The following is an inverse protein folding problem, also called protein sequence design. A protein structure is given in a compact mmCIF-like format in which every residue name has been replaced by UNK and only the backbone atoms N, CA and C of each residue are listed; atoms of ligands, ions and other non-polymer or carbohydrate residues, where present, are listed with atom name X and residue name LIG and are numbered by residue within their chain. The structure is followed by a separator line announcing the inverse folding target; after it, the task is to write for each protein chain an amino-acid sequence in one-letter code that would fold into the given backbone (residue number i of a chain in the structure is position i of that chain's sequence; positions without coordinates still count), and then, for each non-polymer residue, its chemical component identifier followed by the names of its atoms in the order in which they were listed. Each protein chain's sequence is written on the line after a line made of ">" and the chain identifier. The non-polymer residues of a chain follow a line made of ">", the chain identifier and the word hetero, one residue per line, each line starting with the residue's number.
data_IF_302780364405
#
_entry.id   IF_302780364405
#
_cell.length_a   1.000
_cell.length_b   1.000
_cell.length_c   1.000
_cell.angle_alpha   90.00
_cell.angle_beta   90.00
_cell.angle_gamma   90.00
#
_symmetry.space_group_name_H-M   'P 1'
#
loop_
_entity.id
_entity.type
_entity.pdbx_description
1 polymer ?
#
# COMPACT_ATOMS: atom_id res chain seq x y z
N UNK A 1 19.05 -12.15 10.29
CA UNK A 1 17.26 -11.62 10.62
C UNK A 1 17.32 -10.22 11.36
N UNK A 2 17.50 -9.46 10.98
CA UNK A 2 17.69 -8.10 12.00
C UNK A 2 17.46 -6.91 11.12
N UNK A 3 17.46 -7.23 9.67
CA UNK A 3 16.86 -6.26 8.61
C UNK A 3 15.64 -5.77 8.38
N UNK A 4 14.86 -7.08 8.43
CA UNK A 4 12.79 -6.81 8.31
C UNK A 4 12.64 -5.74 9.02
N UNK A 5 12.65 -5.52 10.76
CA UNK A 5 12.35 -4.29 11.52
C UNK A 5 12.49 -2.84 11.21
N UNK A 6 13.90 -2.79 10.27
CA UNK A 6 13.93 -1.19 10.37
C UNK A 6 13.22 -0.58 9.17
N UNK A 7 12.72 -1.58 8.33
CA UNK A 7 11.32 -1.23 7.48
C UNK A 7 10.08 -0.30 8.12
N UNK A 8 9.29 -1.07 9.39
CA UNK A 8 8.67 -0.60 10.27
C UNK A 8 8.53 0.76 10.75
N UNK A 9 9.96 1.11 11.53
CA UNK A 9 9.69 1.89 12.48
C UNK A 9 10.31 2.98 12.01
N UNK A 10 11.47 3.12 10.91
CA UNK A 10 12.16 4.31 9.96
C UNK A 10 11.46 4.83 8.98
N UNK A 11 11.74 6.33 8.50
CA UNK A 11 11.26 6.59 7.44
C UNK A 11 11.60 5.75 6.41
N UNK A 12 10.52 5.07 5.63
CA UNK A 12 10.94 3.86 4.68
C UNK A 12 12.15 5.00 3.82
N UNK A 13 13.32 4.40 3.64
CA UNK A 13 14.62 4.47 3.06
C UNK A 13 14.11 4.61 1.54
N UNK A 14 14.29 6.25 1.18
CA UNK A 14 13.14 6.27 -0.30
C UNK A 14 12.39 7.06 0.19
N UNK A 15 11.60 7.70 0.81
CA UNK A 15 10.31 8.03 1.20
C UNK A 15 10.51 9.89 0.75
N UNK A 16 11.92 10.37 1.09
CA UNK A 16 12.06 11.94 1.09
C UNK A 16 12.67 11.94 -0.41
N UNK A 17 13.34 10.84 -0.93
CA UNK A 17 13.62 10.75 -2.07
C UNK A 17 12.75 10.54 -3.41
N UNK A 18 11.99 9.57 -3.58
CA UNK A 18 10.15 9.51 -4.41
C UNK A 18 9.59 10.76 -3.87
N UNK A 19 9.51 11.91 -2.83
CA UNK A 19 8.76 13.09 -2.60
C UNK A 19 10.03 14.55 -3.42
N UNK A 20 11.09 14.18 -3.68
CA UNK A 20 12.05 15.16 -4.43
C UNK A 20 11.99 14.87 -5.95
N UNK A 21 11.76 13.70 -5.87
CA UNK A 21 11.77 13.27 -7.72
C UNK A 21 10.49 13.54 -8.37
N UNK A 22 9.03 13.47 -7.29
CA UNK A 22 7.84 13.52 -7.83
C UNK A 22 8.30 15.55 -7.94
N UNK A 23 8.48 15.98 -7.01
CA UNK A 23 9.18 17.70 -7.06
C UNK A 23 9.44 18.17 -8.32
N UNK A 24 10.65 17.29 -8.40
CA UNK A 24 11.57 17.90 -9.82
C UNK A 24 10.74 17.35 -11.24
N UNK A 25 10.07 16.14 -11.35
CA UNK A 25 9.32 15.74 -12.55
C UNK A 25 8.34 16.80 -12.41
N UNK A 26 7.49 17.35 -11.48
CA UNK A 26 6.47 18.08 -12.07
C UNK A 26 7.11 19.73 -12.59
N UNK A 27 8.67 19.91 -11.58
CA UNK A 27 9.11 21.11 -12.37
C UNK A 27 9.96 20.78 -13.57
N UNK A 28 10.11 20.01 -14.14
CA UNK A 28 10.06 19.88 -15.57
C UNK A 28 9.77 19.69 -16.34
N UNK A 29 8.94 19.28 -16.49
CA UNK A 29 7.60 19.32 -16.95
C UNK A 29 7.10 20.92 -16.92
N UNK A 30 6.71 21.24 -16.36
CA UNK A 30 6.55 23.12 -15.83
C UNK A 30 7.81 23.78 -16.82
N UNK A 31 8.85 23.46 -16.92
CA UNK A 31 9.85 24.03 -17.94
C UNK A 31 9.62 23.18 -19.63
N UNK A 32 9.34 22.04 -19.69
CA UNK A 32 9.27 21.53 -21.11
C UNK A 32 7.42 22.68 -21.76
N UNK A 33 6.84 22.59 -20.40
CA UNK A 33 5.54 23.69 -20.84
C UNK A 33 5.94 25.18 -21.55
N UNK A 34 6.93 25.54 -20.87
CA UNK A 34 7.55 26.91 -21.06
C UNK A 34 8.29 26.98 -22.25
N UNK A 35 9.05 26.28 -22.55
CA UNK A 35 9.92 25.97 -23.39
C UNK A 35 9.14 25.95 -25.12
N UNK A 36 7.99 25.11 -24.70
CA UNK A 36 7.20 24.89 -25.68
C UNK A 36 6.64 26.15 -26.30
N UNK A 37 6.01 27.35 -25.09
CA UNK A 37 5.11 28.31 -25.10
C UNK A 37 6.21 29.25 -25.79
N UNK A 38 7.50 29.43 -24.89
CA UNK A 38 8.72 30.61 -25.71
C UNK A 38 8.71 30.03 -27.14
N UNK A 39 8.87 29.00 -27.44
CA UNK A 39 9.39 28.74 -28.98
C UNK A 39 10.85 28.69 -28.85
N UNK A 40 10.60 26.56 -28.85
CA UNK A 40 12.20 26.08 -29.34
C UNK A 40 12.43 26.68 -30.52
N UNK A 41 12.18 27.44 -31.17
CA UNK A 41 13.04 28.01 -32.37
C UNK A 41 13.92 28.50 -31.64
N UNK A 42 13.63 29.53 -30.40
CA UNK A 42 14.44 30.55 -29.95
C UNK A 42 15.53 29.50 -28.64
N UNK A 43 16.70 30.41 -28.67
CA UNK A 43 17.78 30.06 -27.92
C UNK A 43 16.94 29.59 -26.46
N UNK A 44 16.62 30.91 -25.93
CA UNK A 44 16.54 30.34 -24.49
C UNK A 44 14.86 29.26 -24.73
N UNK A 45 13.98 29.47 -25.43
CA UNK A 45 13.01 28.11 -25.18
C UNK A 45 13.67 27.35 -25.74
N UNK A 46 14.63 27.09 -26.31
CA UNK A 46 15.24 25.77 -26.39
C UNK A 46 15.98 25.16 -25.49
N UNK A 47 16.43 26.14 -24.58
CA UNK A 47 17.62 25.89 -22.99
C UNK A 47 16.27 25.15 -22.55
N UNK A 48 15.34 25.95 -21.72
CA UNK A 48 14.32 25.32 -21.05
C UNK A 48 13.37 24.09 -21.05
N UNK A 49 13.27 23.68 -22.51
CA UNK A 49 12.77 22.75 -22.92
C UNK A 49 13.62 21.41 -23.05
N UNK A 50 14.86 21.49 -23.43
CA UNK A 50 16.05 20.42 -22.80
C UNK A 50 16.25 20.12 -21.88
N UNK A 51 17.02 21.56 -20.91
CA UNK A 51 16.72 21.19 -19.58
C UNK A 51 15.45 20.60 -18.29
N UNK A 52 14.37 21.07 -18.90
CA UNK A 52 12.69 20.41 -18.45
C UNK A 52 12.67 18.88 -18.91
N UNK A 53 12.98 18.50 -20.28
CA UNK A 53 13.16 17.22 -20.90
C UNK A 53 13.93 16.30 -19.80
N UNK A 54 15.17 16.74 -19.84
CA UNK A 54 15.93 15.96 -18.83
C UNK A 54 15.54 15.83 -17.20
N UNK A 55 15.02 16.77 -17.10
CA UNK A 55 14.69 16.67 -15.35
C UNK A 55 13.30 15.54 -15.01
N UNK A 56 12.44 15.18 -16.49
CA UNK A 56 11.37 15.18 -16.44
C UNK A 56 11.75 13.35 -16.17
N UNK A 57 12.26 13.16 -17.61
CA UNK A 57 13.15 11.84 -18.06
C UNK A 57 13.85 11.32 -16.82
N UNK A 58 14.80 11.89 -15.63
CA UNK A 58 15.98 11.28 -14.81
C UNK A 58 14.63 11.10 -13.40
N UNK A 59 13.89 11.98 -13.34
CA UNK A 59 12.82 12.03 -12.37
C UNK A 59 11.96 11.30 -12.39
N UNK A 60 11.09 10.89 -13.84
CA UNK A 60 10.18 10.15 -14.32
C UNK A 60 10.73 8.36 -14.10
N UNK A 61 11.60 8.26 -14.35
CA UNK A 61 12.45 6.79 -13.92
C UNK A 61 12.59 6.89 -12.96
N UNK A 62 13.33 7.49 -11.94
CA UNK A 62 13.03 7.37 -10.48
C UNK A 62 12.00 7.13 -10.06
N UNK A 63 11.05 7.54 -10.29
CA UNK A 63 9.53 7.11 -9.92
C UNK A 63 9.07 6.19 -10.50
N UNK A 64 9.26 5.83 -11.50
CA UNK A 64 8.81 4.48 -12.10
C UNK A 64 9.42 3.23 -11.36
N UNK A 65 10.69 3.46 -10.73
CA UNK A 65 11.59 2.41 -10.41
C UNK A 65 11.04 2.41 -9.06
N UNK A 66 10.49 3.37 -8.26
CA UNK A 66 10.30 3.65 -6.81
C UNK A 66 8.54 3.03 -6.62
N UNK A 67 8.15 2.83 -7.74
CA UNK A 67 6.46 2.27 -8.36
C UNK A 67 6.77 0.43 -8.37
N UNK A 68 7.89 0.63 -9.15
CA UNK A 68 7.85 -0.88 -9.33
C UNK A 68 8.48 -1.72 -8.10
N UNK A 69 9.53 -1.05 -7.05
CA UNK A 69 9.80 -2.00 -5.87
C UNK A 69 8.90 -2.15 -5.15
N UNK A 70 8.12 -0.61 -4.75
CA UNK A 70 6.56 -1.30 -4.07
C UNK A 70 5.35 -2.53 -4.95
N UNK A 71 5.41 -2.62 -6.21
CA UNK A 71 4.83 -3.62 -6.63
C UNK A 71 5.74 -4.93 -6.46
N UNK A 72 6.58 -4.88 -6.22
CA UNK A 72 7.27 -6.38 -6.23
C UNK A 72 7.41 -6.86 -4.34
N UNK A 73 7.36 -5.67 -3.87
CA UNK A 73 6.67 -6.72 -2.20
C UNK A 73 5.65 -7.04 -2.31
N UNK A 74 4.25 -7.13 -3.41
CA UNK A 74 2.69 -7.30 -3.10
C UNK A 74 3.24 -8.95 -3.70
N UNK A 75 2.71 -9.65 -2.95
CA UNK A 75 2.92 -11.39 -3.37
C UNK A 75 2.06 -11.11 -4.02
N UNK A 76 2.08 -11.76 -5.52
CA UNK A 76 1.54 -12.62 -6.78
C UNK A 76 0.30 -13.02 -6.31
N UNK A 77 0.46 -14.17 -5.43
CA UNK A 77 -0.57 -14.88 -5.23
C UNK A 77 0.00 -15.37 -3.88
N UNK A 78 -1.48 -16.11 -3.27
CA UNK A 78 -1.47 -16.54 -1.87
C UNK A 78 -0.93 -17.81 -1.92
N UNK A 79 0.28 -18.24 -1.30
CA UNK A 79 0.87 -19.75 -1.19
C UNK A 79 0.39 -20.66 -0.62
N UNK A 80 -1.32 -20.37 0.74
CA UNK A 80 -1.71 -20.94 1.20
C UNK A 80 -3.11 -21.64 0.84
N UNK A 81 -3.45 -22.32 0.38
CA UNK A 81 -4.68 -23.24 -0.15
C UNK A 81 -5.76 -22.75 0.80
N UNK A 82 -6.80 -22.02 0.65
CA UNK A 82 -7.63 -22.23 1.84
C UNK A 82 -8.30 -24.10 1.78
N UNK A 83 -8.87 -24.70 2.98
CA UNK A 83 -8.79 -25.30 3.43
C UNK A 83 -9.69 -25.37 4.57
N UNK A 84 -10.12 -26.24 5.02
CA UNK A 84 -11.36 -26.27 6.24
C UNK A 84 -10.29 -25.59 7.62
N UNK A 85 -9.09 -26.49 7.86
CA UNK A 85 -7.98 -25.93 8.93
C UNK A 85 -7.79 -24.41 8.28
N UNK A 86 -7.26 -24.16 7.28
CA UNK A 86 -7.28 -22.50 6.94
C UNK A 86 -7.90 -21.90 7.19
N UNK A 87 -9.45 -21.89 7.15
CA UNK A 87 -10.15 -21.01 7.38
C UNK A 87 -10.26 -20.93 9.26
N UNK A 88 -10.51 -21.95 9.63
CA UNK A 88 -10.70 -22.61 11.01
C UNK A 88 -9.56 -21.50 12.07
N UNK A 89 -8.34 -22.02 11.60
CA UNK A 89 -7.31 -20.89 11.76
C UNK A 89 -7.46 -19.55 11.55
N UNK A 90 -8.27 -18.76 10.57
CA UNK A 90 -7.89 -17.37 9.63
C UNK A 90 -9.43 -16.95 10.86
N UNK A 91 -9.95 -17.74 10.75
CA UNK A 91 -11.41 -17.25 12.14
C UNK A 91 -11.01 -16.72 13.32
N UNK A 92 -10.08 -18.21 13.98
CA UNK A 92 -9.02 -17.55 15.33
C UNK A 92 -8.29 -16.46 15.88
N UNK A 93 -7.71 -16.29 14.20
CA UNK A 93 -6.80 -14.83 14.38
C UNK A 93 -7.82 -13.66 14.27
N UNK A 94 -8.58 -13.99 13.55
CA UNK A 94 -9.67 -12.51 12.90
C UNK A 94 -10.04 -12.15 14.30
N UNK A 95 -10.51 -13.14 15.17
CA UNK A 95 -11.45 -12.94 16.72
C UNK A 95 -9.91 -12.01 17.09
N UNK A 96 -9.16 -12.91 17.56
CA UNK A 96 -7.88 -12.30 18.52
C UNK A 96 -7.70 -11.01 18.29
N UNK A 97 -7.47 -10.66 17.05
CA UNK A 97 -6.29 -9.13 16.57
C UNK A 97 -7.61 -8.50 15.41
N UNK A 98 -8.60 -9.07 14.57
CA UNK A 98 -9.03 -8.06 14.10
C UNK A 98 -10.36 -6.91 14.37
N UNK A 99 -11.25 -8.18 14.82
CA UNK A 99 -12.51 -8.14 15.33
C UNK A 99 -12.66 -7.22 15.92
N UNK A 100 -11.97 -6.58 16.88
CA UNK A 100 -11.88 -5.29 18.02
C UNK A 100 -12.52 -3.99 17.37
N UNK A 101 -11.90 -3.92 15.99
CA UNK A 101 -11.63 -2.83 15.28
C UNK A 101 -12.75 -3.06 14.22
N UNK A 102 -12.81 -4.40 13.30
CA UNK A 102 -13.70 -4.18 12.36
C UNK A 102 -14.90 -4.98 12.81
N UNK A 103 -15.44 -5.46 13.88
CA UNK A 103 -16.77 -6.07 14.14
C UNK A 103 -16.81 -7.80 13.84
N UNK A 104 -17.81 -8.70 14.33
CA UNK A 104 -17.59 -9.86 13.89
C UNK A 104 -17.94 -10.25 12.39
N UNK A 105 -18.54 -9.30 11.62
CA UNK A 105 -19.11 -9.65 10.43
C UNK A 105 -18.15 -8.32 9.21
N UNK A 106 -16.95 -8.11 9.75
CA UNK A 106 -16.25 -7.27 9.34
C UNK A 106 -16.55 -5.98 8.42
N UNK A 107 -17.87 -5.29 9.51
CA UNK A 107 -18.61 -3.95 9.10
C UNK A 107 -18.17 -3.22 9.44
N UNK A 108 -17.01 -3.07 10.30
CA UNK A 108 -15.98 -1.77 10.61
C UNK A 108 -16.42 -1.28 11.73
N UNK A 109 -17.79 -1.94 12.32
CA UNK A 109 -18.38 -2.02 13.85
C UNK A 109 -17.66 -2.64 15.07
N UNK A 110 -16.43 -2.81 15.15
CA UNK A 110 -16.03 -3.31 16.00
C UNK A 110 -15.77 -2.42 17.55
N UNK A 111 -16.18 -3.08 18.94
CA UNK A 111 -16.10 -2.25 20.21
C UNK A 111 -15.03 -1.06 20.57
N UNK A 112 -14.35 -0.99 19.35
CA UNK A 112 -13.20 -0.20 19.18
C UNK A 112 -13.39 1.02 18.39
N UNK A 113 -14.05 0.91 17.18
CA UNK A 113 -14.28 1.92 15.58
C UNK A 113 -14.68 2.71 16.21
N UNK A 114 -16.05 2.97 16.96
CA UNK A 114 -16.33 4.61 17.83
C UNK A 114 -15.11 5.55 18.19
N UNK A 115 -14.13 4.71 18.72
CA UNK A 115 -13.18 5.52 19.40
C UNK A 115 -12.16 5.97 18.07
N UNK A 116 -11.53 5.53 17.35
CA UNK A 116 -10.97 5.77 16.22
C UNK A 116 -11.48 7.09 15.26
N UNK A 117 -9.92 7.59 14.80
CA UNK A 117 -10.72 8.83 14.20
C UNK A 117 -10.93 9.10 12.79
N UNK A 118 -10.89 7.86 12.69
CA UNK A 118 -11.49 6.96 11.39
C UNK A 118 -11.86 5.60 11.28
N UNK A 119 -13.13 5.46 10.43
CA UNK A 119 -13.97 4.62 10.79
C UNK A 119 -13.16 3.21 10.03
N UNK A 120 -12.88 2.23 10.82
CA UNK A 120 -12.40 0.87 9.52
C UNK A 120 -13.38 0.46 8.66
N UNK A 121 -12.30 -0.02 8.16
CA UNK A 121 -12.94 -0.06 6.55
C UNK A 121 -14.05 -1.49 6.90
N UNK A 122 -15.50 -1.32 5.70
CA UNK A 122 -16.10 -2.65 5.68
C UNK A 122 -15.23 -3.58 4.52
N UNK A 123 -14.85 -4.51 5.48
CA UNK A 123 -14.30 -5.95 4.70
C UNK A 123 -15.15 -6.32 3.76
N UNK A 124 -16.76 -6.11 4.14
CA UNK A 124 -17.27 -7.38 2.86
C UNK A 124 -17.69 -6.18 1.32
N UNK A 125 -17.04 -4.75 1.82
CA UNK A 125 -17.04 -4.31 0.15
C UNK A 125 -15.15 -4.40 -0.06
N UNK A 126 -14.54 -4.30 1.14
CA UNK A 126 -13.35 -3.84 0.34
C UNK A 126 -12.40 -5.05 -0.42
N UNK A 127 -13.09 -6.31 0.64
CA UNK A 127 -11.75 -7.48 0.75
C UNK A 127 -12.38 -7.85 -0.86
N UNK A 128 -13.38 -8.16 -1.57
CA UNK A 128 -13.40 -8.47 -3.01
C UNK A 128 -12.74 -7.40 -3.79
N UNK A 129 -12.70 -6.38 -3.26
CA UNK A 129 -11.80 -5.30 -4.64
C UNK A 129 -10.55 -5.42 -4.94
N UNK A 130 -10.08 -6.22 -3.54
CA UNK A 130 -8.34 -6.00 -4.10
C UNK A 130 -7.81 -7.51 -4.15
N UNK A 131 -6.49 -7.67 -4.76
CA UNK A 131 -6.11 -8.86 -4.65
C UNK A 131 -5.76 -9.46 -3.44
N UNK A 132 -5.31 -11.02 -2.98
CA UNK A 132 -4.84 -11.27 -2.04
C UNK A 132 -3.92 -10.91 -1.48
N UNK A 133 -2.76 -10.20 -2.36
CA UNK A 133 -1.33 -9.84 -2.04
C UNK A 133 -1.50 -8.51 -1.58
N UNK A 134 -2.40 -7.54 -2.07
CA UNK A 134 -2.89 -6.37 -1.33
C UNK A 134 -3.27 -6.62 -0.05
N UNK A 135 -4.09 -7.54 0.72
CA UNK A 135 -4.88 -7.85 1.76
C UNK A 135 -3.71 -8.15 2.54
N UNK A 136 -3.23 -9.15 2.37
CA UNK A 136 -1.62 -9.61 3.10
C UNK A 136 -0.27 -8.55 3.32
N UNK A 137 -0.21 -7.54 2.31
CA UNK A 137 0.38 -6.38 2.74
C UNK A 137 0.36 -5.72 3.72
N UNK A 138 -1.27 -5.52 3.65
CA UNK A 138 -2.46 -4.05 4.59
C UNK A 138 -1.73 -4.60 6.10
N UNK A 139 -2.67 -6.51 6.14
CA UNK A 139 -2.64 -7.48 7.78
C UNK A 139 -0.69 -6.81 7.84
N UNK A 140 0.30 -7.34 7.15
CA UNK A 140 1.42 -7.21 7.40
C UNK A 140 2.37 -5.46 7.89
N UNK A 141 1.89 -4.64 6.94
CA UNK A 141 2.48 -3.33 7.61
C UNK A 141 1.63 -2.99 8.08
N UNK A 142 0.15 -2.78 7.93
CA UNK A 142 -0.88 -1.73 8.57
C UNK A 142 -1.40 -0.99 7.39
N UNK A 143 -1.97 -0.02 7.53
CA UNK A 143 -2.29 0.68 6.37
C UNK A 143 -1.99 2.16 6.93
N UNK A 144 -1.26 2.54 6.12
CA UNK A 144 0.07 4.26 6.66
C UNK A 144 -1.24 5.45 6.58
N UNK A 145 -1.23 6.08 7.58
CA UNK A 145 -2.31 7.12 7.70
C UNK A 145 -3.60 6.90 8.55
N UNK A 146 -3.64 5.72 9.50
CA UNK A 146 -4.55 5.13 9.79
C UNK A 146 -4.28 4.46 10.70
N UNK A 147 -5.45 4.22 12.04
CA UNK A 147 -5.36 3.61 13.02
C UNK A 147 -4.91 2.08 12.92
N UNK A 148 -4.84 1.26 12.04
CA UNK A 148 -4.62 0.14 11.30
C UNK A 148 -3.46 -0.39 11.62
N UNK A 149 -2.75 -0.93 12.78
CA UNK A 149 -2.00 -1.56 12.89
C UNK A 149 -0.84 -2.53 11.84
N UNK A 150 0.52 -2.72 12.28
CA UNK A 150 1.20 -3.82 11.31
C UNK A 150 0.68 -5.27 12.02
N UNK A 151 0.72 -6.10 11.68
CA UNK A 151 0.66 -7.45 12.42
C UNK A 151 1.65 -8.13 11.58
N UNK A 152 3.26 -7.93 11.23
CA UNK A 152 4.13 -8.58 10.71
C UNK A 152 4.71 -9.21 12.15
N UNK A 153 5.07 -8.68 12.60
CA UNK A 153 5.59 -9.22 14.95
C UNK A 153 5.23 -9.66 15.44
N UNK A 154 3.76 -10.60 15.26
CA UNK A 154 2.68 -10.86 15.78
C UNK A 154 2.28 -12.14 15.35
N UNK A 155 2.17 -12.12 13.85
CA UNK A 155 1.62 -13.41 13.42
C UNK A 155 2.75 -13.44 12.52
N UNK A 156 2.93 -15.06 12.13
CA UNK A 156 3.79 -15.17 11.35
C UNK A 156 3.10 -15.14 9.40
N UNK A 157 4.00 -15.44 8.80
CA UNK A 157 3.58 -15.21 7.30
C UNK A 157 2.50 -16.01 6.37
N UNK A 158 2.42 -17.81 7.31
CA UNK A 158 1.60 -18.45 6.96
C UNK A 158 0.41 -17.92 7.69
N UNK A 159 0.25 -17.27 8.84
CA UNK A 159 -1.05 -17.27 9.35
C UNK A 159 -1.56 -15.77 8.92
N UNK A 160 -1.08 -14.88 8.47
CA UNK A 160 -1.55 -14.12 7.79
C UNK A 160 -2.56 -14.16 6.58
N UNK A 161 -1.48 -15.41 6.20
CA UNK A 161 -2.47 -15.90 4.58
C UNK A 161 -3.88 -16.84 4.72
N UNK A 162 -3.87 -17.05 5.78
CA UNK A 162 -4.97 -18.22 6.69
C UNK A 162 -5.78 -16.96 7.33
N UNK A 163 -5.43 -15.69 7.27
CA UNK A 163 -6.50 -14.70 7.64
C UNK A 163 -7.11 -13.80 6.49
N UNK A 164 -5.96 -13.86 5.73
CA UNK A 164 -6.88 -13.53 4.03
C UNK A 164 -7.98 -14.60 4.05
N UNK A 165 -6.93 -15.51 3.89
CA UNK A 165 -8.45 -16.78 3.20
C UNK A 165 -9.66 -16.90 4.11
N UNK A 166 -9.69 -16.74 5.10
CA UNK A 166 -11.00 -16.45 6.47
C UNK A 166 -11.87 -14.87 5.97
N UNK A 167 -10.76 -14.10 5.40
CA UNK A 167 -11.51 -12.81 5.33
C UNK A 167 -12.64 -13.12 3.57
N UNK A 168 -12.13 -13.90 2.93
CA UNK A 168 -12.28 -13.74 1.73
C UNK A 168 -13.81 -14.61 1.71
N UNK A 169 -14.10 -15.32 2.61
CA UNK A 169 -15.38 -15.92 2.89
C UNK A 169 -16.14 -15.47 3.89
N UNK A 170 -16.02 -14.57 4.96
CA UNK A 170 -16.23 -13.71 5.66
C UNK A 170 -16.87 -12.57 5.27
N UNK A 171 -16.16 -11.67 3.69
CA UNK A 171 -16.63 -11.00 2.99
C UNK A 171 -17.92 -11.39 1.96
N UNK A 172 -18.35 -12.89 1.91
CA UNK A 172 -19.40 -13.38 1.13
C UNK A 172 -20.49 -13.55 1.83
N UNK A 173 -20.35 -14.05 3.56
CA UNK A 173 -21.03 -14.79 4.32
C UNK A 173 -21.66 -13.78 4.98
N UNK A 174 -21.08 -12.58 5.62
CA UNK A 174 -20.94 -11.58 6.69
C UNK A 174 -21.16 -12.26 8.22
N UNK A 175 -20.83 -13.91 7.94
CA UNK A 175 -20.56 -14.99 8.98
C UNK A 175 -19.82 -15.64 9.13
#
# INVERSE_FOLDING_TARGET
>A
MTDALAFLHGPLPGRSASALAWVVLVAGLLLVAYGLRAGVRTAEGRAFFLAGLVAALLSGSAVARAVADVASTVPARNPVPPSPESLARGEQLYRAHCQVCHGPHGAGDGPAAAALPTRPADLRVHVPMHADGHLFLWISSGVPGTPMPAFADRLTEEERWHVVNYLRVLALTGR
#
